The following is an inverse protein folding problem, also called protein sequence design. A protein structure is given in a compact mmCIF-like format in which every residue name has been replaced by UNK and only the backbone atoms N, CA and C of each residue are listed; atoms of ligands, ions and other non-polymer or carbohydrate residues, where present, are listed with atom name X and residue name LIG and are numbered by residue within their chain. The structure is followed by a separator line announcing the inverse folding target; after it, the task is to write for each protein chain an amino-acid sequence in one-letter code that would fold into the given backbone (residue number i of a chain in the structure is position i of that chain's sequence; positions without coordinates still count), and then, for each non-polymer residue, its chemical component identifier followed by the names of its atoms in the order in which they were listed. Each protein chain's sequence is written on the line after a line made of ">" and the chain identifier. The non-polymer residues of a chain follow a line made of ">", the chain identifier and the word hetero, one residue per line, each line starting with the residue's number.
data_IF_059495728477
#
_entry.id   IF_059495728477
#
_cell.length_a   1.000
_cell.length_b   1.000
_cell.length_c   1.000
_cell.angle_alpha   90.00
_cell.angle_beta   90.00
_cell.angle_gamma   90.00
#
_symmetry.space_group_name_H-M   'P 1'
#
loop_
_entity.id
_entity.type
_entity.pdbx_description
1 polymer ?
#
# COMPACT_ATOMS: atom_id res chain seq x y z
N UNK A 1 -15.14 -22.31 38.71
CA UNK A 1 -14.36 -20.71 38.32
C UNK A 1 -13.10 -20.24 37.98
N UNK A 2 -12.39 -21.73 36.97
CA UNK A 2 -10.88 -21.39 36.43
C UNK A 2 -10.95 -21.30 35.15
N UNK A 3 -11.68 -21.61 34.57
CA UNK A 3 -12.19 -21.97 33.26
C UNK A 3 -12.00 -20.41 32.52
N UNK A 4 -12.52 -19.59 33.09
CA UNK A 4 -12.73 -17.87 32.70
C UNK A 4 -11.15 -17.40 32.30
N UNK A 5 -10.23 -17.80 33.42
CA UNK A 5 -9.02 -17.42 32.78
C UNK A 5 -8.08 -17.92 31.95
N UNK A 6 -8.85 -19.24 31.80
CA UNK A 6 -7.74 -20.17 30.43
C UNK A 6 -8.47 -19.54 29.29
N UNK A 7 -10.02 -18.81 28.94
CA UNK A 7 -10.66 -18.58 27.75
C UNK A 7 -9.97 -16.63 27.69
N UNK A 8 -10.05 -16.24 28.93
CA UNK A 8 -9.19 -14.94 28.39
C UNK A 8 -7.81 -14.72 28.24
N UNK A 9 -7.32 -15.64 28.52
CA UNK A 9 -5.40 -16.09 27.71
C UNK A 9 -5.72 -16.02 26.18
N UNK A 10 -6.49 -17.37 26.28
CA UNK A 10 -6.78 -17.25 24.62
C UNK A 10 -7.13 -16.72 23.62
N UNK A 11 -8.50 -15.93 24.55
CA UNK A 11 -8.73 -14.66 23.37
C UNK A 11 -7.74 -13.65 23.46
N UNK A 12 -6.63 -13.16 24.72
CA UNK A 12 -5.77 -12.11 24.37
C UNK A 12 -4.14 -12.46 23.34
N UNK A 13 -4.41 -13.81 23.68
CA UNK A 13 -3.45 -14.44 22.21
C UNK A 13 -3.69 -14.51 21.06
N UNK A 14 -5.30 -14.36 20.81
CA UNK A 14 -5.49 -14.64 19.31
C UNK A 14 -5.50 -13.08 19.07
N UNK A 15 -6.18 -12.25 19.72
CA UNK A 15 -6.43 -10.92 19.64
C UNK A 15 -5.08 -9.83 18.92
N UNK A 16 -3.79 -10.36 19.96
CA UNK A 16 -2.98 -9.91 19.97
C UNK A 16 -1.65 -10.11 18.37
N UNK A 17 -2.13 -11.97 18.04
CA UNK A 17 -1.60 -12.78 16.69
C UNK A 17 -2.42 -11.90 15.27
N UNK A 18 -3.57 -11.43 15.40
CA UNK A 18 -4.56 -10.60 14.27
C UNK A 18 -4.10 -9.50 14.59
N UNK A 19 -3.34 -8.54 15.87
CA UNK A 19 -2.85 -7.31 15.80
C UNK A 19 -1.83 -7.23 14.66
N UNK A 20 -0.83 -8.12 15.16
CA UNK A 20 0.34 -8.21 14.37
C UNK A 20 0.54 -8.55 13.06
N UNK A 21 -0.24 -9.59 12.74
CA UNK A 21 -0.95 -9.43 11.38
C UNK A 21 -1.55 -8.24 10.37
N UNK A 22 -2.32 -7.48 11.29
CA UNK A 22 -2.72 -6.18 10.74
C UNK A 22 -1.99 -5.49 10.38
N UNK A 23 -0.72 -5.10 11.25
CA UNK A 23 -0.03 -4.04 11.01
C UNK A 23 0.87 -4.90 10.79
N UNK A 24 1.58 -5.87 9.90
CA UNK A 24 2.44 -6.43 8.89
C UNK A 24 1.78 -6.34 7.39
N UNK A 25 0.50 -6.58 7.54
CA UNK A 25 -0.18 -6.11 6.21
C UNK A 25 -0.58 -4.19 6.05
N UNK A 26 -0.44 -3.62 6.80
CA UNK A 26 -0.73 -2.27 6.86
C UNK A 26 0.89 -1.74 5.90
N UNK A 27 1.85 -2.13 6.73
CA UNK A 27 3.63 -2.05 6.11
C UNK A 27 3.79 -2.61 4.98
N UNK A 28 2.98 -3.63 4.87
CA UNK A 28 3.46 -4.63 3.67
C UNK A 28 3.74 -2.99 2.49
N UNK A 29 3.25 -2.37 1.81
CA UNK A 29 3.72 -1.28 1.41
C UNK A 29 2.49 -1.44 -0.14
N UNK A 30 1.23 -2.06 0.77
CA UNK A 30 -0.20 -2.41 -0.74
C UNK A 30 -0.52 -0.66 -0.63
N UNK A 31 0.05 0.49 -0.02
CA UNK A 31 -0.33 1.80 -0.33
C UNK A 31 0.83 2.36 -1.01
N UNK A 32 2.13 1.99 -1.76
CA UNK A 32 2.85 2.42 -2.50
C UNK A 32 2.62 3.10 -4.02
N UNK A 33 1.25 2.09 -4.13
CA UNK A 33 0.77 2.46 -5.75
C UNK A 33 -0.25 3.28 -5.95
N UNK A 34 0.09 5.05 -4.74
CA UNK A 34 -0.82 5.73 -4.77
C UNK A 34 -0.70 6.96 -5.81
N UNK A 35 -0.01 6.66 -6.66
CA UNK A 35 0.67 7.24 -7.82
C UNK A 35 -0.77 6.62 -8.92
N UNK A 36 -1.52 6.80 -9.16
CA UNK A 36 -2.65 6.05 -10.11
C UNK A 36 -1.86 6.39 -11.54
N UNK A 37 -2.10 5.20 -12.39
CA UNK A 37 -1.79 5.29 -13.85
C UNK A 37 -2.15 6.38 -14.81
N UNK A 38 -3.62 6.07 -14.11
CA UNK A 38 -4.62 7.56 -15.58
C UNK A 38 -3.71 8.86 -15.19
N UNK A 39 -2.99 9.22 -14.11
CA UNK A 39 -2.15 10.28 -13.69
C UNK A 39 -0.93 10.64 -14.46
N UNK A 40 -0.19 9.51 -14.63
CA UNK A 40 1.33 9.30 -14.98
C UNK A 40 0.82 9.39 -16.68
N UNK A 41 -0.33 8.84 -17.38
CA UNK A 41 -0.64 8.69 -18.81
C UNK A 41 -1.12 10.27 -19.77
N UNK A 42 -1.79 11.01 -18.74
CA UNK A 42 -2.39 12.19 -18.78
C UNK A 42 -1.13 13.32 -19.21
N UNK A 43 -0.48 12.98 -17.76
CA UNK A 43 0.93 14.19 -18.81
C UNK A 43 1.65 13.75 -18.89
N UNK A 44 2.46 12.30 -18.91
CA UNK A 44 3.51 11.79 -20.02
C UNK A 44 3.37 12.16 -22.02
N UNK A 45 1.86 12.15 -22.11
CA UNK A 45 1.23 11.92 -23.53
C UNK A 45 1.40 14.16 -23.67
N UNK A 46 1.79 14.72 -23.06
CA UNK A 46 1.95 16.33 -22.91
C UNK A 46 3.57 16.38 -23.14
N UNK A 47 4.41 15.92 -22.64
CA UNK A 47 5.68 15.96 -22.12
C UNK A 47 6.35 15.26 -23.43
N UNK A 48 5.85 14.48 -23.67
CA UNK A 48 6.45 13.78 -25.27
C UNK A 48 6.53 14.57 -26.48
N UNK A 49 5.58 15.70 -26.73
CA UNK A 49 5.21 16.66 -27.92
C UNK A 49 6.58 17.30 -27.72
N UNK A 50 6.52 17.88 -26.67
CA UNK A 50 7.59 19.12 -26.75
C UNK A 50 9.32 18.59 -26.86
N UNK A 51 9.42 17.20 -26.68
CA UNK A 51 11.07 16.79 -27.01
C UNK A 51 11.27 16.56 -28.28
N UNK A 52 9.90 15.85 -28.99
CA UNK A 52 10.42 15.50 -30.12
C UNK A 52 10.36 16.58 -31.03
N UNK A 53 9.68 17.64 -30.81
CA UNK A 53 10.36 19.15 -31.36
C UNK A 53 11.12 19.48 -31.54
N UNK A 54 12.38 19.41 -30.48
CA UNK A 54 13.40 20.02 -29.92
C UNK A 54 14.87 18.97 -30.70
N UNK A 55 14.41 18.14 -30.98
CA UNK A 55 15.41 16.98 -31.49
C UNK A 55 15.49 17.11 -33.22
N UNK A 56 14.39 17.36 -33.93
CA UNK A 56 14.49 17.34 -34.85
C UNK A 56 15.05 18.95 -35.69
N UNK A 57 15.29 19.79 -34.87
CA UNK A 57 15.82 20.97 -35.43
C UNK A 57 17.52 21.71 -35.05
N UNK A 58 18.40 20.41 -34.51
CA UNK A 58 19.49 20.70 -34.38
C UNK A 58 20.63 19.72 -34.68
#
# INVERSE_FOLDING_TARGET
>A
MSVIYVLLTISIIVAIIFFIAFIVAVRSGQFDDDYTPSVRILFEDELVKDNKSKSLNN
#
